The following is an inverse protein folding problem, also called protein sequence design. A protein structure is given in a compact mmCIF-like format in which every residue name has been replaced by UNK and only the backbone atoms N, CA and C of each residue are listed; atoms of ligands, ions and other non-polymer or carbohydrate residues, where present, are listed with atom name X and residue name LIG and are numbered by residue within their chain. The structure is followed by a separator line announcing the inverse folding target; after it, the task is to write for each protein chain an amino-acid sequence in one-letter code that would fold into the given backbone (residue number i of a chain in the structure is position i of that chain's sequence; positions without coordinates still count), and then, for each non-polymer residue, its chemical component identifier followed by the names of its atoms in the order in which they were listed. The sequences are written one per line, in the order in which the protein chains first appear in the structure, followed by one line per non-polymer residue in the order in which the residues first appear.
data_IF_252543610684
#
_entry.id   IF_252543610684
#
_cell.length_a   1.000
_cell.length_b   1.000
_cell.length_c   1.000
_cell.angle_alpha   90.00
_cell.angle_beta   90.00
_cell.angle_gamma   90.00
#
_symmetry.space_group_name_H-M   'P 1'
#
loop_
_entity.id
_entity.type
_entity.pdbx_description
1 polymer ?
#
# COMPACT_ATOMS: atom_id res chain seq x y z
N UNK A 1 -9.11 -15.50 -0.63
CA UNK A 1 -9.38 -14.43 -1.64
C UNK A 1 -8.56 -13.55 -2.33
N UNK A 2 -8.21 -13.57 -3.52
CA UNK A 2 -7.25 -13.19 -4.97
C UNK A 2 -7.47 -10.92 -4.24
N UNK A 3 -5.76 -11.25 -4.52
CA UNK A 3 -6.08 -9.26 -4.58
C UNK A 3 -6.80 -8.82 -6.01
N UNK A 4 -8.13 -8.21 -5.65
CA UNK A 4 -8.61 -7.38 -6.37
C UNK A 4 -8.01 -6.09 -5.99
N UNK A 5 -7.53 -5.59 -7.18
CA UNK A 5 -6.80 -4.63 -6.53
C UNK A 5 -7.24 -3.13 -7.97
N UNK A 6 -8.04 -2.06 -8.03
CA UNK A 6 -8.55 -1.52 -8.54
C UNK A 6 -7.05 -0.03 -8.77
N UNK A 7 -6.81 0.02 -9.80
CA UNK A 7 -6.02 1.06 -9.64
C UNK A 7 -6.42 3.11 -10.01
N UNK A 8 -5.47 3.27 -8.99
CA UNK A 8 -5.85 5.05 -8.97
C UNK A 8 -5.63 5.80 -9.84
N UNK A 9 -4.14 5.31 -10.67
CA UNK A 9 -4.22 6.04 -12.06
C UNK A 9 -4.87 5.74 -12.84
N UNK A 10 -5.66 4.67 -13.32
CA UNK A 10 -6.22 4.47 -14.29
C UNK A 10 -7.56 4.82 -13.98
N UNK A 11 -7.95 5.12 -12.69
CA UNK A 11 -9.03 6.01 -12.57
C UNK A 11 -9.32 7.61 -12.29
N UNK A 12 -7.92 8.00 -11.54
CA UNK A 12 -7.42 9.67 -11.86
C UNK A 12 -7.45 9.96 -13.35
N UNK A 13 -6.72 9.53 -14.25
CA UNK A 13 -5.89 9.78 -15.30
C UNK A 13 -7.34 10.40 -16.36
N UNK A 14 -8.54 10.21 -16.42
CA UNK A 14 -9.75 10.06 -17.61
C UNK A 14 -10.04 11.43 -16.93
N UNK A 15 -10.47 11.70 -15.05
CA UNK A 15 -10.97 12.79 -15.06
C UNK A 15 -9.81 14.15 -14.82
N UNK A 16 -8.84 13.51 -14.99
CA UNK A 16 -8.08 14.83 -15.17
C UNK A 16 -7.69 14.92 -16.86
N UNK A 17 -7.65 14.22 -17.79
CA UNK A 17 -7.81 14.20 -19.01
C UNK A 17 -8.73 15.60 -19.39
N UNK A 18 -10.24 14.54 -18.78
CA UNK A 18 -11.22 15.11 -19.35
C UNK A 18 -11.66 16.89 -18.48
N UNK A 19 -10.83 17.61 -17.84
CA UNK A 19 -10.24 18.42 -16.98
C UNK A 19 -12.20 18.58 -16.04
N UNK A 20 -12.09 17.33 -15.34
CA UNK A 20 -13.65 16.89 -14.27
C UNK A 20 -13.00 18.28 -12.93
N UNK A 21 -14.13 18.40 -12.34
CA UNK A 21 -14.24 19.23 -11.33
C UNK A 21 -15.12 18.41 -10.59
N UNK A 22 -14.73 18.39 -8.98
CA UNK A 22 -15.17 17.86 -8.19
C UNK A 22 -13.98 17.01 -6.80
N UNK A 23 -15.03 15.73 -6.33
CA UNK A 23 -14.80 14.74 -5.42
C UNK A 23 -14.21 13.74 -5.87
N UNK A 24 -13.37 13.01 -5.55
CA UNK A 24 -13.36 11.18 -6.11
C UNK A 24 -12.85 10.72 -4.48
N UNK A 25 -14.08 9.93 -4.39
CA UNK A 25 -13.82 9.12 -2.81
C UNK A 25 -13.55 7.78 -3.25
N UNK A 26 -12.49 7.13 -2.54
CA UNK A 26 -11.83 6.40 -2.43
C UNK A 26 -11.52 5.30 -1.04
N UNK A 27 -12.67 4.07 -1.43
CA UNK A 27 -12.56 3.33 -0.24
C UNK A 27 -11.50 2.08 -0.68
N UNK A 28 -11.09 1.34 0.40
CA UNK A 28 -10.38 0.20 0.05
C UNK A 28 -10.49 -1.06 1.16
N UNK A 29 -9.91 -1.82 1.98
CA UNK A 29 -9.93 -2.99 2.78
C UNK A 29 -9.86 -2.09 4.33
N UNK A 30 -10.04 -2.66 5.00
CA UNK A 30 -9.85 -2.27 6.59
C UNK A 30 -9.94 -1.13 6.87
N UNK A 31 -11.62 -0.81 6.45
CA UNK A 31 -12.27 0.54 6.77
C UNK A 31 -11.59 1.83 6.12
N UNK A 32 -10.85 1.61 5.01
CA UNK A 32 -9.78 2.77 4.81
C UNK A 32 -10.92 3.45 3.69
N UNK A 33 -10.78 5.06 3.75
CA UNK A 33 -11.81 6.32 3.07
C UNK A 33 -10.58 7.20 2.76
N UNK A 34 -10.50 7.42 1.72
CA UNK A 34 -9.96 8.75 1.33
C UNK A 34 -10.80 9.82 0.16
N UNK A 35 -10.37 11.01 0.48
CA UNK A 35 -10.88 12.05 -0.53
C UNK A 35 -9.69 12.66 -1.49
N UNK A 36 -9.71 12.68 -2.77
CA UNK A 36 -9.10 13.46 -3.79
C UNK A 36 -10.17 14.39 -4.26
N UNK A 37 -9.80 15.79 -4.57
CA UNK A 37 -10.29 16.88 -4.69
C UNK A 37 -9.46 17.46 -6.14
N UNK A 38 -10.65 17.59 -7.39
CA UNK A 38 -10.00 18.10 -8.54
C UNK A 38 -11.07 19.28 -8.81
N UNK A 39 -10.10 19.96 -9.47
CA UNK A 39 -10.71 21.46 -9.86
C UNK A 39 -10.16 21.89 -11.74
N UNK A 40 -10.82 21.66 -12.33
CA UNK A 40 -10.15 21.94 -13.89
C UNK A 40 -9.62 20.50 -14.25
N UNK A 41 -9.44 19.28 -13.51
CA UNK A 41 -8.71 18.38 -14.22
C UNK A 41 -7.52 18.48 -12.91
N UNK A 42 -7.26 19.52 -12.54
CA UNK A 42 -5.96 19.27 -11.44
C UNK A 42 -6.31 19.08 -10.08
N UNK A 43 -5.86 17.90 -9.01
CA UNK A 43 -5.80 17.51 -8.10
C UNK A 43 -4.97 18.77 -7.16
N UNK A 44 -6.04 19.54 -6.58
CA UNK A 44 -5.81 20.73 -5.36
C UNK A 44 -5.63 20.04 -4.23
N UNK A 45 -6.66 18.85 -3.38
CA UNK A 45 -6.69 19.08 -2.30
C UNK A 45 -6.80 17.37 -2.00
N UNK A 46 -6.34 16.69 -0.69
CA UNK A 46 -6.77 14.90 -0.74
C UNK A 46 -6.69 15.12 0.92
N UNK A 47 -7.17 13.99 1.24
CA UNK A 47 -7.87 14.15 2.42
C UNK A 47 -7.91 12.35 2.78
N UNK A 48 -6.96 11.95 4.12
CA UNK A 48 -7.08 10.32 4.56
C UNK A 48 -7.05 9.97 6.08
N UNK A 49 -8.10 10.38 6.44
CA UNK A 49 -8.40 10.14 7.97
C UNK A 49 -7.45 11.83 8.36
N UNK A 50 -7.20 11.88 9.10
CA UNK A 50 -6.43 13.00 9.59
C UNK A 50 -5.45 14.06 9.15
N UNK A 51 -4.67 12.84 7.53
CA UNK A 51 -3.77 13.41 7.08
C UNK A 51 -4.59 14.23 5.67
N UNK A 52 -3.68 15.31 5.70
CA UNK A 52 -4.30 16.13 4.26
C UNK A 52 -3.04 16.45 3.21
N UNK A 53 -3.11 16.61 1.63
CA UNK A 53 -2.36 17.49 0.71
C UNK A 53 -1.59 15.69 0.49
N UNK A 54 0.12 16.57 0.97
CA UNK A 54 1.03 15.49 0.04
C UNK A 54 1.01 14.57 1.12
N UNK A 55 1.00 14.47 2.62
CA UNK A 55 0.77 13.06 3.42
C UNK A 55 -0.30 12.29 3.27
N UNK A 56 -1.61 12.87 2.78
CA UNK A 56 -2.58 11.92 2.43
C UNK A 56 -2.45 11.31 0.59
N UNK A 57 -2.04 12.24 0.28
CA UNK A 57 -1.54 11.45 -0.75
C UNK A 57 -1.10 10.04 -1.26
N UNK A 58 0.41 9.95 -0.57
CA UNK A 58 1.49 8.96 -0.01
C UNK A 58 0.41 8.34 0.92
N UNK A 59 -0.34 8.52 1.75
CA UNK A 59 -1.24 7.88 2.57
C UNK A 59 -2.01 6.57 1.57
N UNK A 60 -2.32 7.30 0.24
CA UNK A 60 -3.31 6.64 -0.40
C UNK A 60 -2.67 5.84 -1.53
N UNK A 61 -1.54 5.78 -1.55
CA UNK A 61 -0.56 5.43 -2.61
C UNK A 61 -0.41 3.57 -1.88
N UNK A 62 0.14 3.79 -0.82
CA UNK A 62 -0.07 3.06 0.06
C UNK A 62 -0.95 1.89 0.19
N UNK A 63 -2.16 2.18 0.09
CA UNK A 63 -3.71 1.21 0.30
C UNK A 63 -4.14 1.21 -0.99
N UNK A 64 -4.74 -0.10 -1.13
CA UNK A 64 -5.49 -1.05 -1.90
C UNK A 64 -6.73 0.07 -2.02
N UNK A 65 -6.77 0.18 -3.14
CA UNK A 65 -7.98 0.54 -3.88
C UNK A 65 -9.10 -0.13 -4.04
N UNK A 66 -10.26 -0.31 -3.58
CA UNK A 66 -11.21 -1.68 -4.20
C UNK A 66 -11.93 -1.01 -4.78
N UNK A 67 -12.99 0.47 -4.27
CA UNK A 67 -14.24 1.29 -5.00
C UNK A 67 -13.48 2.61 -4.77
N UNK A 68 -14.11 3.15 -6.23
CA UNK A 68 -14.02 4.31 -6.14
C UNK A 68 -15.29 5.24 -6.78
N UNK A 69 -15.57 6.14 -6.42
CA UNK A 69 -16.30 7.33 -6.46
C UNK A 69 -16.73 8.58 -6.88
N UNK A 70 -16.55 8.98 -8.10
CA UNK A 70 -16.55 10.49 -8.76
C UNK A 70 -18.18 11.47 -8.01
N UNK A 71 -17.62 12.26 -7.77
CA UNK A 71 -18.98 13.25 -7.37
C UNK A 71 -18.60 15.00 -7.76
N UNK A 72 -19.72 15.08 -9.10
CA UNK A 72 -18.88 16.37 -9.73
C UNK A 72 -19.30 17.74 -8.31
N UNK A 73 -19.13 18.90 -8.94
CA UNK A 73 -18.53 19.80 -8.24
C UNK A 73 -18.69 20.31 -6.69
N UNK A 74 -17.82 19.21 -5.85
CA UNK A 74 -17.81 18.83 -4.66
C UNK A 74 -16.56 19.28 -4.41
N UNK A 75 -16.63 20.17 -3.43
CA UNK A 75 -15.73 21.16 -3.03
C UNK A 75 -14.88 20.23 -1.67
N UNK A 76 -13.71 20.55 -1.28
CA UNK A 76 -13.18 20.05 0.41
C UNK A 76 -14.39 21.21 1.44
N UNK A 77 -14.65 20.97 2.36
CA UNK A 77 -15.02 21.65 3.45
C UNK A 77 -13.66 22.27 4.11
N UNK A 78 -12.71 22.02 3.75
CA UNK A 78 -11.69 23.24 4.18
C UNK A 78 -10.52 23.08 3.04
N UNK A 79 -10.06 24.36 2.85
CA UNK A 79 -8.95 24.06 1.74
C UNK A 79 -7.84 24.35 2.85
N UNK A 80 -6.68 23.19 2.64
CA UNK A 80 -5.43 23.43 3.16
C UNK A 80 -4.71 23.80 2.34
N UNK A 81 -3.12 24.48 2.33
CA UNK A 81 -2.59 25.11 1.17
C UNK A 81 -1.58 24.03 1.67
N UNK A 82 -1.65 23.36 -0.04
CA UNK A 82 -0.39 22.27 0.08
C UNK A 82 -0.42 22.18 -1.00
N UNK A 83 1.19 22.11 -1.29
CA UNK A 83 2.14 22.08 -2.94
C UNK A 83 2.49 21.21 -3.24
N UNK A 84 1.93 20.46 -4.04
CA UNK A 84 2.14 19.39 -4.74
C UNK A 84 1.35 19.64 -6.79
N UNK A 85 1.65 18.99 -7.60
CA UNK A 85 1.02 18.54 -8.70
C UNK A 85 0.47 17.74 -9.05
N UNK A 86 -0.74 17.80 -9.89
CA UNK A 86 -1.62 16.89 -10.89
C UNK A 86 -0.67 15.64 -11.49
N UNK A 87 0.77 16.01 -11.81
CA UNK A 87 1.71 15.34 -12.35
C UNK A 87 2.58 14.09 -11.34
N UNK A 88 2.22 14.95 -10.43
CA UNK A 88 3.49 13.93 -9.13
C UNK A 88 2.55 13.19 -8.47
N UNK A 89 1.14 13.43 -8.46
CA UNK A 89 0.10 12.65 -7.97
C UNK A 89 0.07 11.63 -8.94
N UNK A 90 0.00 11.81 -10.23
CA UNK A 90 -0.35 10.56 -11.47
C UNK A 90 0.96 9.85 -11.41
N UNK A 91 2.47 10.27 -10.97
CA UNK A 91 3.56 10.26 -11.23
C UNK A 91 3.47 8.86 -9.67
N UNK A 92 3.34 9.76 -8.89
CA UNK A 92 3.02 8.03 -7.55
C UNK A 92 1.88 7.45 -8.01
N UNK A 93 0.87 7.57 -8.46
CA UNK A 93 -0.12 6.70 -7.90
C UNK A 93 0.56 5.74 -9.63
N UNK A 94 1.32 6.18 -10.46
CA UNK A 94 2.18 4.92 -11.47
C UNK A 94 2.60 4.04 -10.89
N UNK A 95 3.77 4.74 -9.64
CA UNK A 95 4.83 4.06 -9.14
C UNK A 95 3.83 3.02 -8.28
N UNK A 96 2.91 3.53 -7.79
CA UNK A 96 2.26 2.39 -6.09
C UNK A 96 1.47 1.34 -7.40
N UNK A 97 1.14 1.45 -8.56
CA UNK A 97 0.58 0.64 -9.09
C UNK A 97 1.64 -0.81 -9.71
N UNK A 98 2.65 -0.05 -10.05
CA UNK A 98 3.73 -1.20 -10.31
C UNK A 98 4.42 -2.37 -8.93
N UNK A 99 4.04 -1.16 -8.01
CA UNK A 99 4.64 -1.76 -6.59
C UNK A 99 3.54 -3.20 -6.31
N UNK A 100 2.07 -2.63 -6.40
CA UNK A 100 1.47 -3.63 -5.89
C UNK A 100 1.05 -4.84 -6.74
N UNK A 101 1.62 -4.77 -8.21
CA UNK A 101 1.90 -5.81 -9.65
C UNK A 101 2.94 -6.46 -9.06
N UNK A 102 3.95 -6.37 -8.07
CA UNK A 102 5.41 -6.92 -8.07
C UNK A 102 4.75 -7.75 -6.39
N UNK A 103 3.79 -7.25 -5.66
CA UNK A 103 3.41 -7.50 -4.44
C UNK A 103 2.25 -9.25 -4.65
N UNK A 104 1.32 -8.59 -5.87
CA UNK A 104 0.12 -9.29 -6.15
C UNK A 104 1.19 -10.82 -6.38
N UNK A 105 1.99 -10.83 -7.57
CA UNK A 105 2.62 -11.71 -8.37
C UNK A 105 3.48 -12.71 -6.88
N UNK A 106 3.48 -12.13 -5.81
CA UNK A 106 4.48 -12.74 -5.10
C UNK A 106 4.30 -13.36 -3.96
N UNK A 107 3.14 -12.94 -3.26
CA UNK A 107 2.09 -13.40 -2.11
C UNK A 107 0.80 -13.55 -2.63
N UNK A 108 0.55 -14.96 -2.03
CA UNK A 108 -0.95 -15.49 -2.62
C UNK A 108 -2.26 -14.88 -2.35
N UNK A 109 -1.84 -14.39 -1.56
CA UNK A 109 -3.36 -13.45 -0.76
C UNK A 109 -3.33 -12.83 0.41
N UNK A 110 -4.11 -12.23 0.56
CA UNK A 110 -4.41 -12.02 2.44
C UNK A 110 -3.96 -12.86 3.49
N UNK A 111 -4.85 -14.14 2.65
CA UNK A 111 -4.82 -15.10 3.43
C UNK A 111 -3.45 -15.93 3.63
N UNK A 112 -2.87 -15.59 3.19
CA UNK A 112 -1.50 -16.37 3.65
C UNK A 112 -0.91 -15.85 5.03
N UNK A 113 -0.18 -16.78 5.28
CA UNK A 113 0.13 -16.84 6.84
C UNK A 113 1.79 -16.85 6.64
N UNK A 114 2.61 -15.83 7.43
CA UNK A 114 4.44 -15.73 7.65
C UNK A 114 4.19 -16.00 8.81
N UNK A 115 5.58 -16.49 9.11
CA UNK A 115 6.51 -16.39 10.46
C UNK A 115 8.01 -16.09 9.88
N UNK A 116 8.36 -15.50 11.04
CA UNK A 116 9.94 -15.14 11.21
C UNK A 116 10.80 -16.39 11.32
N UNK A 117 11.67 -16.71 11.30
CA UNK A 117 12.81 -17.66 11.19
C UNK A 117 12.99 -17.37 12.68
N UNK A 118 13.37 -19.00 13.11
CA UNK A 118 13.40 -19.01 14.90
C UNK A 118 15.08 -18.23 15.28
N UNK A 119 15.68 -18.15 13.95
CA UNK A 119 17.28 -17.66 14.75
C UNK A 119 17.15 -15.97 13.81
N UNK A 120 16.08 -15.62 13.54
CA UNK A 120 16.07 -14.41 12.84
C UNK A 120 16.68 -13.16 13.93
N UNK A 121 17.82 -12.13 13.88
CA UNK A 121 17.59 -10.80 14.67
C UNK A 121 17.46 -10.03 13.52
N UNK A 122 16.42 -9.05 14.17
CA UNK A 122 15.91 -8.12 12.99
C UNK A 122 16.22 -6.84 14.24
N UNK A 123 17.13 -6.80 15.08
CA UNK A 123 17.42 -5.29 15.81
C UNK A 123 17.53 -3.82 15.50
N UNK A 124 18.44 -4.49 14.59
CA UNK A 124 18.50 -2.90 13.45
C UNK A 124 17.67 -2.58 12.40
N UNK A 125 16.51 -3.04 12.43
CA UNK A 125 15.61 -2.92 11.43
C UNK A 125 14.54 -2.12 12.02
N UNK A 126 13.67 -1.27 11.11
CA UNK A 126 12.82 0.57 11.07
C UNK A 126 11.88 -0.25 11.94
N UNK A 127 11.39 1.11 12.95
CA UNK A 127 10.44 0.80 13.39
C UNK A 127 9.24 -0.12 13.30
N UNK A 128 8.92 0.40 11.79
CA UNK A 128 7.40 -0.07 11.47
C UNK A 128 7.95 -1.71 10.73
N UNK A 129 9.80 -2.16 10.76
CA UNK A 129 9.17 -3.14 10.36
C UNK A 129 9.35 -4.39 11.43
N UNK A 130 9.95 -3.21 12.20
CA UNK A 130 9.52 -4.61 13.42
C UNK A 130 8.54 -4.64 14.56
N UNK A 131 7.83 -3.50 13.71
CA UNK A 131 6.18 -3.66 14.33
C UNK A 131 5.51 -5.26 13.48
N UNK A 132 5.80 -5.07 12.21
CA UNK A 132 5.20 -5.84 11.36
C UNK A 132 5.63 -7.25 11.43
N UNK A 133 7.82 -7.75 11.67
CA UNK A 133 7.90 -8.77 11.53
C UNK A 133 7.35 -9.49 13.49
N UNK A 134 7.71 -8.62 14.39
CA UNK A 134 7.05 -9.19 15.50
C UNK A 134 5.44 -9.63 15.12
N UNK A 135 5.21 -9.29 14.77
CA UNK A 135 3.08 -10.05 14.23
C UNK A 135 3.32 -10.89 13.47
N UNK A 136 3.92 -11.45 12.56
CA UNK A 136 4.49 -13.00 12.02
C UNK A 136 4.92 -14.19 12.70
N UNK A 137 3.95 -14.70 13.44
CA UNK A 137 4.31 -15.77 14.08
C UNK A 137 3.63 -17.06 13.70
N UNK A 138 3.01 -17.06 12.49
CA UNK A 138 3.09 -18.04 11.84
C UNK A 138 1.43 -18.73 11.91
N UNK A 139 0.96 -18.12 12.56
CA UNK A 139 -0.41 -18.40 12.71
C UNK A 139 -1.64 -17.17 12.10
N UNK A 140 -1.24 -15.90 12.15
CA UNK A 140 -2.06 -14.91 11.88
C UNK A 140 -1.44 -14.43 10.17
N UNK A 141 -2.63 -14.57 9.48
CA UNK A 141 -2.52 -13.92 8.39
C UNK A 141 -2.55 -12.41 7.69
N UNK A 142 -1.92 -12.62 6.62
CA UNK A 142 -1.32 -11.06 6.27
C UNK A 142 -2.83 -9.87 6.51
N UNK A 143 -3.95 -10.44 6.37
CA UNK A 143 -4.80 -9.69 6.69
C UNK A 143 -5.13 -9.07 8.37
N UNK A 144 -4.65 -10.29 9.06
CA UNK A 144 -4.84 -10.17 10.53
C UNK A 144 -3.70 -9.23 10.84
N UNK A 145 -2.39 -9.05 10.21
CA UNK A 145 -1.09 -8.48 10.88
C UNK A 145 -1.83 -7.15 10.34
N UNK A 146 -2.46 -6.68 9.25
CA UNK A 146 -2.64 -5.20 8.65
C UNK A 146 -3.35 -4.50 9.89
N UNK A 147 -4.68 -5.50 10.19
CA UNK A 147 -5.43 -5.29 11.63
C UNK A 147 -4.88 -4.86 12.70
N UNK A 148 -4.06 -5.29 13.20
CA UNK A 148 -3.68 -5.92 14.15
C UNK A 148 -2.42 -4.97 14.54
N UNK A 149 -2.00 -4.05 13.55
CA UNK A 149 -0.13 -3.77 13.49
C UNK A 149 -0.95 -1.79 13.03
N UNK A 150 -1.91 -1.66 12.56
CA UNK A 150 -2.47 -0.82 11.91
C UNK A 150 -1.78 0.08 10.48
N UNK A 151 -0.44 -1.03 10.56
CA UNK A 151 0.39 -0.28 9.45
C UNK A 151 -0.07 -0.34 8.10
N UNK A 152 0.08 -0.14 7.23
CA UNK A 152 -0.41 0.36 5.67
C UNK A 152 -0.13 -1.20 4.97
N UNK A 153 -0.87 -0.99 4.21
CA UNK A 153 -1.12 -2.66 3.39
C UNK A 153 -0.08 -2.92 2.69
N UNK A 154 0.27 -1.52 1.73
CA UNK A 154 2.03 -1.70 1.19
C UNK A 154 3.02 -2.05 1.99
N UNK A 155 3.13 -1.40 3.15
CA UNK A 155 4.37 -1.28 4.28
C UNK A 155 4.64 -2.98 4.70
N UNK A 156 3.00 -3.73 4.88
CA UNK A 156 3.50 -4.93 5.61
C UNK A 156 3.78 -5.88 4.27
N UNK A 157 3.21 -5.87 2.95
CA UNK A 157 3.59 -6.52 1.53
C UNK A 157 4.99 -5.84 1.27
N UNK A 158 5.49 -5.15 1.82
CA UNK A 158 7.08 -4.53 1.61
C UNK A 158 7.70 -5.66 2.41
N UNK A 159 7.62 -5.45 3.74
CA UNK A 159 8.43 -6.10 4.73
C UNK A 159 8.33 -7.55 4.54
N UNK A 160 7.49 -8.01 3.92
CA UNK A 160 7.14 -9.88 3.79
C UNK A 160 7.66 -9.92 2.93
N UNK A 161 7.60 -9.28 2.18
CA UNK A 161 8.54 -9.78 0.02
C UNK A 161 10.03 -8.89 0.73
N UNK A 162 10.83 -8.30 1.20
CA UNK A 162 11.58 -7.89 1.26
C UNK A 162 12.46 -8.67 2.28
N UNK A 163 12.21 -9.13 3.26
CA UNK A 163 12.49 -10.26 4.47
C UNK A 163 12.49 -11.60 3.94
N UNK A 164 12.04 -11.69 3.08
CA UNK A 164 11.41 -13.59 2.55
C UNK A 164 12.71 -13.48 1.47
N UNK A 165 12.98 -12.56 0.90
CA UNK A 165 14.11 -12.61 -0.20
C UNK A 165 15.29 -12.86 0.38
N UNK A 166 15.74 -11.92 2.12
CA UNK A 166 16.60 -12.05 3.17
C UNK A 166 16.90 -13.79 3.51
N UNK A 167 15.68 -14.48 3.63
CA UNK A 167 15.79 -15.98 4.01
C UNK A 167 15.28 -15.66 5.83
N UNK A 168 14.92 -14.65 6.35
CA UNK A 168 14.25 -14.07 7.56
C UNK A 168 12.65 -14.33 7.73
N UNK A 169 12.13 -14.50 6.98
CA UNK A 169 10.46 -14.76 7.03
C UNK A 169 10.22 -15.83 5.99
N UNK A 170 9.63 -16.53 6.25
CA UNK A 170 9.15 -17.76 5.53
C UNK A 170 7.77 -18.02 5.30
N UNK A 171 6.77 -18.67 4.39
CA UNK A 171 5.82 -19.08 4.68
C UNK A 171 5.26 -20.23 5.24
N UNK A 172 4.45 -19.57 6.38
CA UNK A 172 3.72 -20.41 7.53
C UNK A 172 3.01 -21.64 6.57
N UNK A 173 3.01 -22.75 7.98
CA UNK A 173 2.06 -23.70 7.35
C UNK A 173 0.99 -23.14 7.43
N UNK A 174 0.06 -22.77 6.34
CA UNK A 174 -1.42 -22.50 6.33
C UNK A 174 -1.79 -24.29 6.87
N UNK A 175 -2.62 -23.97 7.80
CA UNK A 175 -3.46 -25.83 8.31
C UNK A 175 -3.80 -26.30 6.65
N UNK A 176 -3.24 -27.24 6.32
CA UNK A 176 -3.37 -27.45 5.13
C UNK A 176 -3.42 -26.81 3.81
N UNK A 177 -2.37 -26.71 3.34
CA UNK A 177 -2.19 -26.17 1.99
C UNK A 177 -0.74 -26.03 1.28
N UNK A 178 -0.37 -26.89 0.19
CA UNK A 178 1.44 -26.79 -0.65
C UNK A 178 1.58 -25.50 -0.80
N UNK A 179 3.32 -24.75 -0.52
CA UNK A 179 2.73 -23.27 -1.18
C UNK A 179 3.43 -23.67 -2.90
N UNK A 180 2.33 -22.60 -3.01
CA UNK A 180 2.11 -22.10 -3.93
C UNK A 180 3.31 -22.09 -5.26
N UNK A 181 3.23 -22.43 -6.29
CA UNK A 181 4.11 -22.09 -7.91
C UNK A 181 4.71 -21.22 -7.65
N UNK A 182 4.04 -19.50 -6.66
CA UNK A 182 4.59 -18.10 -7.27
C UNK A 182 5.87 -18.39 -5.71
N UNK A 183 5.25 -18.79 -4.93
CA UNK A 183 6.43 -19.03 -3.90
C UNK A 183 7.73 -19.07 -4.30
N UNK A 184 8.12 -20.64 -4.99
CA UNK A 184 9.02 -21.41 -5.26
C UNK A 184 9.55 -20.06 -6.56
N UNK A 185 8.86 -19.48 -7.23
CA UNK A 185 9.93 -18.54 -8.31
C UNK A 185 10.49 -16.88 -7.83
N UNK A 186 9.96 -16.70 -6.36
CA UNK A 186 10.45 -15.79 -5.26
C UNK A 186 11.52 -16.73 -4.78
N UNK A 187 11.94 -17.53 -4.48
CA UNK A 187 13.19 -17.08 -3.16
C UNK A 187 14.22 -17.13 -4.52
N UNK A 188 14.11 -16.82 -5.47
CA UNK A 188 15.41 -16.53 -6.72
C UNK A 188 15.58 -14.81 -6.68
N UNK A 189 14.98 -14.26 -7.04
CA UNK A 189 14.89 -12.76 -7.86
C UNK A 189 14.58 -11.75 -6.54
N UNK A 190 14.62 -11.67 -5.61
CA UNK A 190 13.70 -10.72 -4.79
C UNK A 190 14.39 -9.38 -4.15
N UNK A 191 15.71 -9.59 -3.77
CA UNK A 191 16.27 -8.20 -3.55
C UNK A 191 16.59 -6.96 -4.03
N UNK A 192 16.98 -7.37 -5.51
CA UNK A 192 17.38 -5.67 -6.71
C UNK A 192 16.24 -5.48 -7.47
N UNK A 193 15.14 -5.95 -7.89
CA UNK A 193 14.36 -5.97 -8.39
C UNK A 193 13.41 -4.76 -7.67
N UNK A 194 12.87 -5.21 -6.24
CA UNK A 194 12.36 -4.52 -5.76
C UNK A 194 13.06 -2.78 -5.34
N UNK A 195 14.29 -2.87 -4.86
CA UNK A 195 15.47 -1.63 -4.59
C UNK A 195 15.29 -0.49 -5.82
N UNK A 196 15.15 -1.15 -7.02
CA UNK A 196 14.96 0.03 -8.30
C UNK A 196 13.35 0.36 -8.53
N UNK A 197 12.50 -0.72 -7.60
CA UNK A 197 10.86 -0.51 -8.45
C UNK A 197 10.46 0.32 -7.45
N UNK A 198 11.04 0.42 -6.25
CA UNK A 198 10.23 1.54 -4.84
C UNK A 198 11.31 2.83 -5.11
N UNK A 199 10.80 3.79 -5.62
CA UNK A 199 11.17 5.42 -5.58
C UNK A 199 11.36 5.66 -4.13
N UNK A 200 12.37 6.59 -3.41
CA UNK A 200 12.30 6.70 -2.31
C UNK A 200 11.54 7.80 -1.48
N UNK A 201 9.90 8.10 -2.58
CA UNK A 201 9.51 8.52 -2.24
C UNK A 201 8.22 8.01 -1.34
N UNK A 202 8.24 6.84 -1.85
CA UNK A 202 7.88 5.55 -1.23
C UNK A 202 7.71 5.16 -0.21
N UNK A 203 9.11 5.12 0.22
CA UNK A 203 9.70 4.33 1.25
C UNK A 203 9.07 5.01 2.95
N UNK A 204 9.36 6.37 3.19
CA UNK A 204 8.90 6.80 4.29
C UNK A 204 7.27 7.92 4.39
N UNK A 205 6.42 7.47 5.43
CA UNK A 205 5.91 8.07 5.80
C UNK A 205 5.51 7.23 7.47
N UNK A 206 6.10 7.88 8.42
CA UNK A 206 5.56 7.78 9.76
C UNK A 206 4.31 7.69 9.72
N UNK A 207 3.55 6.93 10.36
CA UNK A 207 2.07 7.13 10.47
C UNK A 207 1.57 7.60 11.79
N UNK A 208 0.91 8.22 11.74
CA UNK A 208 0.77 9.07 12.93
C UNK A 208 -0.33 8.04 13.52
N UNK A 209 -0.98 6.91 12.79
CA UNK A 209 -1.98 6.06 13.76
C UNK A 209 -0.80 5.82 14.92
N UNK A 210 -0.21 5.55 15.77
CA UNK A 210 -0.02 5.83 16.96
C UNK A 210 -0.36 7.02 17.93
N UNK A 211 -1.61 6.24 18.98
CA UNK A 211 -1.63 7.60 19.63
C UNK A 211 -0.46 7.69 20.67
#
# INVERSE_FOLDING_TARGET
MAFQYKSLLKTLSPLVDDSQTGMLVIYGGFGFKARLYLRVGCVFHAECGQLVGVRAIRAIAKRKAVMTLFIPDRGPEEITRTRFSTDEVLYLFKQADQVWEIFHNTISGYDAVFEVARDARYDSAEKTHRTVLSALDGCRTVQQVIQDTGVAEMDVLHVIYFYSGEGLVRPGLPNRGAPSTGYRKFIGKSGEELKQSMPPSMILLEDPATP
#
